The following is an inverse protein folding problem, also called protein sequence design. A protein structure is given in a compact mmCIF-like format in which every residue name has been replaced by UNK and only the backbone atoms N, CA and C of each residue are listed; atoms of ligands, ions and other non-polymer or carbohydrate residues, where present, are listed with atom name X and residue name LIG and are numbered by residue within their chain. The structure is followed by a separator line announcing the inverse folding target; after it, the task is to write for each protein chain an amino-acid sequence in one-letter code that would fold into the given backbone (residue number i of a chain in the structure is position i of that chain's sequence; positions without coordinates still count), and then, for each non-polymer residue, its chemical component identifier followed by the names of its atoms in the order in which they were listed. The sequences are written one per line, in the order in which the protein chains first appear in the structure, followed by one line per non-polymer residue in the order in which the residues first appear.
data_IF_751609447960
#
_entry.id   IF_751609447960
#
_cell.length_a   1.000
_cell.length_b   1.000
_cell.length_c   1.000
_cell.angle_alpha   90.00
_cell.angle_beta   90.00
_cell.angle_gamma   90.00
#
_symmetry.space_group_name_H-M   'P 1'
#
loop_
_entity.id
_entity.type
_entity.pdbx_description
1 polymer ?
#
# COMPACT_ATOMS: atom_id res chain seq x y z
N UNK A 1 -23.28 31.28 70.72
CA UNK A 1 -23.15 31.82 69.69
C UNK A 1 -22.27 30.46 68.23
N UNK A 2 -23.28 30.01 67.78
CA UNK A 2 -22.81 28.97 66.89
C UNK A 2 -22.48 29.41 65.53
N UNK A 3 -21.18 29.45 65.05
CA UNK A 3 -20.46 29.64 64.00
C UNK A 3 -20.95 28.45 62.89
N UNK A 4 -21.82 28.41 61.56
CA UNK A 4 -21.95 27.56 61.02
C UNK A 4 -21.07 27.85 59.65
N UNK A 5 -19.88 27.01 59.69
CA UNK A 5 -18.87 26.93 58.18
C UNK A 5 -19.43 26.46 56.87
N UNK A 6 -20.15 26.67 55.94
CA UNK A 6 -20.22 26.53 54.66
C UNK A 6 -19.00 25.67 54.11
N UNK A 7 -19.36 23.89 54.11
CA UNK A 7 -18.03 23.69 53.00
C UNK A 7 -18.52 24.06 51.57
N UNK A 8 -17.99 24.59 50.73
CA UNK A 8 -18.15 24.34 48.93
C UNK A 8 -17.25 23.54 48.67
N UNK A 9 -18.29 21.98 48.25
CA UNK A 9 -17.69 21.24 47.66
C UNK A 9 -17.18 21.87 45.86
N UNK A 10 -16.10 21.78 45.72
CA UNK A 10 -15.84 22.10 43.74
C UNK A 10 -15.59 20.82 43.75
N UNK A 11 -16.28 20.29 42.75
CA UNK A 11 -16.70 19.39 41.80
C UNK A 11 -15.72 19.53 40.52
N UNK A 12 -14.76 19.11 40.08
CA UNK A 12 -13.90 18.44 38.92
C UNK A 12 -14.79 18.29 37.58
N UNK A 13 -15.11 19.66 36.82
CA UNK A 13 -15.63 18.74 35.44
C UNK A 13 -14.65 18.27 34.47
N UNK A 14 -14.80 17.03 34.67
CA UNK A 14 -13.83 16.03 33.71
C UNK A 14 -14.45 16.99 32.09
N UNK A 15 -13.62 17.50 31.54
CA UNK A 15 -13.79 17.41 29.61
C UNK A 15 -13.53 16.10 29.26
N UNK A 16 -14.06 15.32 28.93
CA UNK A 16 -14.26 14.07 28.22
C UNK A 16 -13.45 14.45 26.68
N UNK A 17 -12.89 15.25 26.34
CA UNK A 17 -12.00 14.99 25.06
C UNK A 17 -12.45 13.55 24.24
N UNK A 18 -13.19 13.55 23.31
CA UNK A 18 -13.50 12.30 22.60
C UNK A 18 -12.31 11.78 21.46
N UNK A 19 -11.04 11.69 22.02
CA UNK A 19 -10.36 11.17 21.53
C UNK A 19 -10.71 10.25 19.74
N UNK A 20 -11.30 11.02 19.06
CA UNK A 20 -11.59 10.69 17.66
C UNK A 20 -10.35 9.80 16.89
N UNK A 21 -10.65 8.41 17.32
CA UNK A 21 -9.52 7.53 16.47
C UNK A 21 -9.94 7.43 15.24
N UNK A 22 -9.00 8.02 14.34
CA UNK A 22 -9.14 8.15 12.77
C UNK A 22 -8.85 6.92 12.31
N UNK A 23 -9.37 5.82 12.15
CA UNK A 23 -9.69 4.40 11.79
C UNK A 23 -8.10 4.75 10.84
N UNK A 24 -7.52 3.58 10.16
CA UNK A 24 -6.91 4.15 9.04
C UNK A 24 -7.32 3.82 8.04
N UNK A 25 -7.28 5.25 7.31
CA UNK A 25 -7.93 5.89 6.00
C UNK A 25 -7.48 4.98 4.93
N UNK A 26 -8.34 3.33 4.44
CA UNK A 26 -7.58 2.68 3.11
C UNK A 26 -8.33 3.37 2.43
N UNK A 27 -7.15 4.49 1.83
CA UNK A 27 -7.34 4.99 0.68
C UNK A 27 -6.60 4.63 -0.67
N UNK A 28 -7.41 4.20 -1.73
CA UNK A 28 -7.11 2.90 -2.58
C UNK A 28 -6.03 4.30 -2.96
N UNK A 29 -4.76 3.15 -3.32
CA UNK A 29 -3.62 3.63 -4.01
C UNK A 29 -4.17 3.43 -5.34
N UNK A 30 -4.43 2.59 -6.12
CA UNK A 30 -4.95 2.68 -7.51
C UNK A 30 -5.92 3.91 -8.02
N UNK A 31 -5.40 4.46 -8.74
CA UNK A 31 -6.32 5.59 -9.53
C UNK A 31 -7.69 5.42 -9.92
N UNK A 32 -8.52 6.16 -9.57
CA UNK A 32 -9.87 6.25 -10.40
C UNK A 32 -9.93 5.10 -11.69
N UNK A 33 -9.31 5.83 -12.46
CA UNK A 33 -9.22 5.36 -13.69
C UNK A 33 -8.58 4.10 -13.73
N UNK A 34 -8.15 3.08 -12.87
CA UNK A 34 -6.82 2.15 -12.56
C UNK A 34 -5.47 1.91 -13.02
N UNK A 35 -5.62 1.48 -14.08
CA UNK A 35 -3.81 1.47 -14.57
C UNK A 35 -3.60 2.24 -15.89
N UNK A 36 -5.05 2.56 -16.27
CA UNK A 36 -4.84 3.38 -17.62
C UNK A 36 -3.80 4.43 -18.05
N UNK A 37 -3.63 5.35 -16.99
CA UNK A 37 -2.64 6.27 -16.93
C UNK A 37 -1.14 5.84 -16.94
N UNK A 38 -1.00 4.65 -16.27
CA UNK A 38 0.06 3.66 -15.95
C UNK A 38 0.66 3.35 -17.36
N UNK A 39 1.97 3.01 -17.90
CA UNK A 39 2.85 2.11 -19.07
C UNK A 39 2.61 0.57 -18.25
N UNK A 40 3.15 -0.29 -19.54
CA UNK A 40 2.99 -1.59 -18.87
C UNK A 40 4.48 -1.65 -19.32
N UNK A 41 5.11 -1.99 -17.97
CA UNK A 41 6.42 -2.49 -17.41
C UNK A 41 7.06 -3.68 -17.67
N UNK A 42 6.14 -4.67 -17.66
CA UNK A 42 5.83 -6.21 -18.23
C UNK A 42 5.00 -6.91 -18.96
N UNK A 43 5.03 -7.17 -19.58
CA UNK A 43 3.90 -7.62 -20.64
C UNK A 43 3.56 -9.31 -20.18
N UNK A 44 2.16 -9.73 -19.96
CA UNK A 44 1.67 -11.02 -19.72
C UNK A 44 2.49 -12.31 -19.68
N UNK A 45 2.70 -12.45 -18.04
CA UNK A 45 3.84 -13.48 -17.59
C UNK A 45 3.06 -14.57 -16.96
N UNK A 46 3.39 -15.75 -16.53
CA UNK A 46 3.24 -16.58 -15.33
C UNK A 46 3.89 -16.10 -14.18
N UNK A 47 2.95 -16.07 -12.66
CA UNK A 47 3.69 -15.79 -11.85
C UNK A 47 3.81 -17.19 -10.35
N UNK A 48 4.55 -17.64 -10.21
CA UNK A 48 4.30 -18.64 -9.29
C UNK A 48 4.56 -18.21 -8.15
N UNK A 49 5.05 -17.26 -7.97
CA UNK A 49 5.10 -16.09 -6.38
C UNK A 49 3.93 -15.46 -6.26
N UNK A 50 3.06 -15.22 -7.47
CA UNK A 50 1.39 -14.90 -7.20
C UNK A 50 0.64 -15.95 -7.65
N UNK A 51 0.29 -16.33 -6.85
CA UNK A 51 -0.91 -17.93 -6.83
C UNK A 51 -0.45 -18.32 -8.02
N UNK A 52 0.63 -18.78 -8.95
CA UNK A 52 0.76 -18.99 -9.93
C UNK A 52 -0.53 -18.73 -11.19
N UNK A 53 -0.59 -17.38 -10.86
CA UNK A 53 -1.65 -16.64 -11.09
C UNK A 53 -0.76 -15.91 -12.76
N UNK A 54 -1.09 -15.72 -13.99
CA UNK A 54 -0.83 -14.75 -15.18
C UNK A 54 -0.70 -13.29 -14.92
N UNK A 55 0.23 -12.28 -15.07
CA UNK A 55 -0.04 -11.21 -14.69
C UNK A 55 0.59 -10.05 -15.43
N UNK A 56 0.09 -9.07 -15.98
CA UNK A 56 0.74 -8.10 -16.41
C UNK A 56 1.19 -6.84 -15.49
N UNK A 57 2.55 -6.01 -15.53
CA UNK A 57 2.70 -5.34 -14.43
C UNK A 57 3.35 -3.61 -15.17
N UNK A 58 2.41 -2.99 -14.26
CA UNK A 58 2.41 -1.44 -14.52
C UNK A 58 3.19 -0.72 -13.53
N UNK A 59 3.63 0.58 -14.48
CA UNK A 59 4.60 1.61 -13.71
C UNK A 59 3.87 2.82 -14.17
N UNK A 60 3.86 3.86 -13.10
CA UNK A 60 3.41 5.29 -13.35
C UNK A 60 4.60 5.87 -13.96
N UNK A 61 4.50 7.12 -14.33
CA UNK A 61 5.22 7.53 -15.47
C UNK A 61 6.50 7.65 -14.37
N UNK A 62 6.33 8.58 -12.87
CA UNK A 62 7.79 8.69 -12.46
C UNK A 62 8.75 7.57 -12.03
N UNK A 63 7.90 5.84 -12.19
CA UNK A 63 8.43 4.68 -11.87
C UNK A 63 9.39 4.18 -13.15
N UNK A 64 8.73 4.33 -14.57
CA UNK A 64 8.71 3.64 -15.36
C UNK A 64 9.85 3.12 -16.27
N UNK A 65 11.07 4.62 -16.13
CA UNK A 65 12.18 4.68 -16.54
C UNK A 65 13.57 3.95 -15.72
N UNK A 66 13.24 4.51 -14.51
CA UNK A 66 14.28 3.83 -13.63
C UNK A 66 14.08 2.14 -13.04
N UNK A 67 12.49 1.72 -13.25
CA UNK A 67 12.14 0.29 -13.15
C UNK A 67 12.80 -0.56 -14.19
N UNK A 68 12.46 0.43 -15.07
CA UNK A 68 12.79 -0.53 -16.72
C UNK A 68 14.52 -0.56 -17.01
N UNK A 69 14.97 0.10 -16.31
CA UNK A 69 16.68 0.17 -16.44
C UNK A 69 17.33 -0.18 -14.95
N UNK A 70 16.55 -1.01 -14.28
CA UNK A 70 17.27 -1.15 -12.90
C UNK A 70 17.85 -0.44 -12.04
N UNK A 71 17.15 0.92 -12.23
CA UNK A 71 17.84 2.03 -11.30
C UNK A 71 17.26 2.24 -10.20
N UNK A 72 17.79 1.85 -9.10
CA UNK A 72 17.52 1.66 -7.45
C UNK A 72 18.25 2.38 -6.65
N UNK A 73 17.47 2.73 -5.41
CA UNK A 73 15.82 2.62 -5.36
C UNK A 73 15.09 3.37 -6.07
N UNK A 74 13.95 3.16 -5.97
CA UNK A 74 13.04 4.26 -6.73
C UNK A 74 12.84 5.27 -5.93
N UNK A 75 11.88 6.29 -6.31
CA UNK A 75 11.92 7.55 -5.80
C UNK A 75 10.53 7.54 -5.41
N UNK A 76 10.30 8.32 -4.25
CA UNK A 76 8.95 8.31 -3.09
C UNK A 76 8.31 9.28 -4.12
N UNK A 77 6.58 8.27 -4.34
CA UNK A 77 5.66 8.65 -4.82
C UNK A 77 5.74 7.62 -6.46
N UNK A 78 6.69 6.69 -6.99
CA UNK A 78 6.91 5.65 -7.42
C UNK A 78 5.57 4.84 -6.93
N UNK A 79 4.71 4.01 -8.28
CA UNK A 79 4.12 2.97 -8.08
C UNK A 79 4.29 1.56 -8.75
N UNK A 80 4.29 0.72 -8.65
CA UNK A 80 4.43 -0.58 -9.16
C UNK A 80 2.86 -1.28 -8.83
N UNK A 81 2.24 -1.35 -10.17
CA UNK A 81 0.72 -2.39 -10.18
C UNK A 81 0.76 -3.41 -11.00
N UNK A 82 0.77 -4.69 -9.95
CA UNK A 82 0.83 -6.03 -11.04
C UNK A 82 -1.25 -6.37 -11.07
N UNK A 83 -1.71 -6.57 -12.57
CA UNK A 83 -2.92 -6.99 -12.41
C UNK A 83 -2.55 -8.50 -12.71
N UNK A 84 -3.79 -9.33 -11.94
CA UNK A 84 -3.60 -10.45 -11.48
C UNK A 84 -4.54 -11.08 -12.53
N UNK A 85 -4.37 -12.30 -12.98
CA UNK A 85 -5.64 -13.75 -13.54
C UNK A 85 -5.15 -14.75 -13.88
N UNK A 86 -6.21 -15.64 -13.81
CA UNK A 86 -6.31 -17.01 -13.95
C UNK A 86 -5.80 -17.05 -14.92
N UNK A 87 -6.16 -16.43 -16.40
CA UNK A 87 -6.09 -16.70 -17.82
C UNK A 87 -4.70 -16.43 -18.53
N UNK A 88 -4.26 -17.07 -19.43
CA UNK A 88 -2.56 -16.95 -19.90
C UNK A 88 -2.66 -15.97 -20.88
N UNK A 89 -3.99 -15.55 -21.25
CA UNK A 89 -3.97 -14.06 -22.43
C UNK A 89 -3.89 -13.00 -21.28
N UNK A 90 -3.98 -12.98 -19.93
CA UNK A 90 -3.87 -11.55 -19.27
C UNK A 90 -5.01 -11.05 -19.49
N UNK A 91 -6.23 -11.50 -20.13
CA UNK A 91 -7.27 -11.23 -19.83
C UNK A 91 -8.48 -11.63 -18.24
N UNK A 92 -9.36 -10.79 -18.11
CA UNK A 92 -9.99 -11.37 -16.82
C UNK A 92 -9.63 -10.85 -15.83
N UNK A 93 -9.11 -9.81 -15.05
CA UNK A 93 -8.37 -9.61 -14.28
C UNK A 93 -9.32 -10.13 -13.07
N UNK A 94 -8.54 -10.73 -12.29
CA UNK A 94 -9.01 -11.25 -10.68
C UNK A 94 -8.51 -9.98 -9.72
N UNK A 95 -8.08 -9.23 -9.79
CA UNK A 95 -7.19 -9.13 -8.58
C UNK A 95 -5.84 -7.80 -9.22
N UNK A 96 -5.62 -7.25 -7.99
CA UNK A 96 -4.64 -6.35 -8.18
C UNK A 96 -3.76 -6.30 -6.69
N UNK A 97 -2.22 -6.21 -7.28
CA UNK A 97 -1.36 -5.85 -6.06
C UNK A 97 -0.51 -4.62 -6.26
N UNK A 98 -0.19 -3.86 -5.09
CA UNK A 98 0.27 -2.64 -5.41
C UNK A 98 1.29 -2.30 -4.43
N UNK A 99 2.49 -2.01 -5.11
CA UNK A 99 3.48 -1.23 -4.03
C UNK A 99 3.59 0.15 -4.42
N UNK A 100 3.30 1.05 -3.45
CA UNK A 100 3.94 2.43 -3.87
C UNK A 100 4.92 2.98 -2.84
N UNK A 101 5.88 3.18 -3.38
CA UNK A 101 6.87 4.20 -2.44
C UNK A 101 6.28 5.20 -1.23
N UNK A 102 6.27 5.12 -0.63
CA UNK A 102 5.80 6.45 0.59
C UNK A 102 7.25 7.53 0.86
N UNK A 103 7.02 8.01 1.52
CA UNK A 103 7.99 8.43 2.14
C UNK A 103 8.95 8.24 3.19
N UNK A 104 9.70 8.53 3.00
CA UNK A 104 11.33 8.22 3.39
C UNK A 104 10.72 8.08 4.95
N UNK A 105 11.55 7.22 5.62
CA UNK A 105 10.76 6.41 7.46
C UNK A 105 9.33 5.69 7.37
N UNK A 106 8.26 5.70 6.44
CA UNK A 106 7.36 5.13 6.64
C UNK A 106 7.55 3.88 6.62
N UNK A 107 8.61 2.74 5.79
CA UNK A 107 8.94 1.49 6.22
C UNK A 107 10.42 0.98 6.09
N UNK A 108 10.93 1.44 7.10
CA UNK A 108 12.41 1.62 6.57
C UNK A 108 13.65 0.00 6.62
N UNK A 109 12.78 -0.98 6.74
CA UNK A 109 12.68 -2.68 6.53
C UNK A 109 12.66 -2.82 5.35
N UNK A 110 11.73 -2.47 5.10
CA UNK A 110 11.11 -3.02 3.35
C UNK A 110 10.87 -2.00 2.34
N UNK A 111 12.17 -0.95 2.27
CA UNK A 111 12.19 0.26 1.68
C UNK A 111 11.44 1.15 1.55
N UNK A 112 10.57 1.35 2.57
CA UNK A 112 9.25 2.39 2.54
C UNK A 112 8.38 2.13 1.73
N UNK A 113 8.41 0.98 1.32
CA UNK A 113 7.00 0.41 0.32
C UNK A 113 5.74 0.17 1.24
N UNK A 114 4.58 0.49 0.72
CA UNK A 114 3.44 0.95 1.57
C UNK A 114 2.69 -0.22 0.38
N UNK A 115 2.25 -1.53 0.44
CA UNK A 115 1.31 -2.40 -0.05
C UNK A 115 -0.32 -2.40 -0.25
N UNK A 116 -0.63 -2.57 -0.99
CA UNK A 116 -1.94 -2.79 -1.39
C UNK A 116 -2.36 -3.52 -2.40
N UNK A 117 -3.33 -4.91 -1.69
CA UNK A 117 -4.29 -6.13 -2.24
C UNK A 117 -5.41 -5.51 -2.46
N UNK A 118 -5.86 -5.29 -4.05
CA UNK A 118 -7.10 -5.39 -4.50
C UNK A 118 -8.30 -6.89 -4.82
N UNK A 119 -9.28 -6.63 -4.83
CA UNK A 119 -10.38 -7.56 -5.88
C UNK A 119 -10.53 -6.84 -7.59
N UNK A 120 -10.96 -7.72 -8.04
CA UNK A 120 -10.99 -7.67 -9.51
C UNK A 120 -12.09 -5.92 -9.44
N UNK A 121 -13.12 -5.96 -8.19
CA UNK A 121 -14.08 -4.45 -8.25
C UNK A 121 -13.01 -3.46 -8.10
N UNK A 122 -11.93 -3.65 -7.48
CA UNK A 122 -10.94 -2.96 -6.84
C UNK A 122 -11.32 -1.99 -5.65
N UNK A 123 -12.19 -3.40 -4.56
CA UNK A 123 -12.17 -2.87 -3.69
C UNK A 123 -10.68 -3.46 -2.48
N UNK A 124 -10.52 -2.67 -1.76
CA UNK A 124 -9.16 -3.10 -0.52
C UNK A 124 -9.12 -4.11 0.13
N UNK A 125 -8.54 -5.61 0.01
CA UNK A 125 -8.69 -6.17 0.74
C UNK A 125 -7.64 -6.15 1.78
N UNK A 126 -6.30 -5.79 1.33
CA UNK A 126 -5.30 -5.35 2.35
C UNK A 126 -4.48 -4.21 2.46
N UNK A 127 -4.21 -3.41 3.55
CA UNK A 127 -3.66 -1.99 3.55
C UNK A 127 -2.43 -1.83 3.99
N UNK A 128 -1.52 -0.97 3.76
CA UNK A 128 -0.43 -0.79 4.64
C UNK A 128 1.18 -1.45 4.60
N UNK A 129 1.42 -2.04 5.82
CA UNK A 129 2.75 -2.74 5.82
C UNK A 129 2.03 -4.37 5.57
N UNK A 130 1.63 -4.95 4.56
CA UNK A 130 1.55 -6.23 4.28
C UNK A 130 2.36 -7.36 4.67
N UNK A 131 2.35 -8.22 5.91
CA UNK A 131 3.31 -9.03 6.07
C UNK A 131 3.88 -9.97 4.96
N UNK A 132 2.98 -10.67 4.55
CA UNK A 132 2.82 -11.48 3.36
C UNK A 132 3.63 -11.20 1.71
N UNK A 133 3.49 -9.68 1.60
CA UNK A 133 4.11 -9.20 0.27
C UNK A 133 5.51 -8.65 0.97
N UNK A 134 5.90 -8.17 2.04
CA UNK A 134 7.30 -7.84 2.81
C UNK A 134 8.29 -8.89 3.21
N UNK A 135 7.30 -9.94 3.23
CA UNK A 135 8.39 -11.61 3.01
C UNK A 135 8.70 -12.13 2.62
N UNK A 136 7.53 -12.21 1.18
CA UNK A 136 8.15 -12.80 -0.08
C UNK A 136 9.24 -11.58 -1.21
N UNK A 137 8.93 -10.18 -0.87
CA UNK A 137 9.49 -9.40 -1.59
C UNK A 137 10.73 -8.98 -1.12
N UNK A 138 11.09 -9.29 0.27
CA UNK A 138 12.56 -9.37 1.14
C UNK A 138 13.54 -9.84 0.61
N UNK A 139 13.76 -10.86 -0.18
CA UNK A 139 14.63 -11.90 -1.52
C UNK A 139 14.85 -10.54 -2.23
N UNK A 140 14.20 -9.83 -2.60
CA UNK A 140 14.72 -8.86 -3.93
C UNK A 140 14.93 -7.25 -3.01
N UNK A 141 15.53 -7.46 -2.38
CA UNK A 141 16.26 -6.22 -1.33
C UNK A 141 16.99 -5.33 -2.40
N UNK A 142 18.10 -5.93 -2.66
CA UNK A 142 18.65 -5.49 -3.73
C UNK A 142 18.23 -4.88 -4.83
N UNK A 143 17.06 -5.05 -5.07
CA UNK A 143 16.35 -4.31 -6.30
C UNK A 143 15.41 -3.21 -5.61
N UNK A 144 15.36 -3.17 -4.68
CA UNK A 144 14.20 -2.44 -3.82
C UNK A 144 13.05 -2.67 -4.00
N UNK A 145 13.16 -4.14 -3.51
CA UNK A 145 11.87 -5.29 -3.29
C UNK A 145 11.06 -5.19 -4.49
N UNK A 146 11.07 -5.12 -5.18
CA UNK A 146 10.50 -4.96 -6.47
C UNK A 146 10.71 -6.42 -7.55
N UNK A 147 10.94 -7.41 -7.02
CA UNK A 147 11.29 -8.96 -8.24
C UNK A 147 10.99 -8.62 -9.18
N UNK A 148 11.79 -7.88 -9.73
CA UNK A 148 11.58 -7.34 -11.37
C UNK A 148 12.51 -7.93 -12.23
N UNK A 149 13.32 -9.10 -11.52
CA UNK A 149 14.29 -9.34 -12.67
C UNK A 149 13.87 -11.14 -13.39
#
# INVERSE_FOLDING_TARGET
MATRRAFVLFFPIALGGCFQQSGPSTSKLLPHDGVASYQVARTCRLSVAHNSNYMVVYANALAESDYLAGNYPLAPGSTIVTAETDQPNCNGITGYTLMFKDAQGYNTSAGDWHWQKLDDQRDVLQDGRVQECITCHASCSQYDYTCAH
#
